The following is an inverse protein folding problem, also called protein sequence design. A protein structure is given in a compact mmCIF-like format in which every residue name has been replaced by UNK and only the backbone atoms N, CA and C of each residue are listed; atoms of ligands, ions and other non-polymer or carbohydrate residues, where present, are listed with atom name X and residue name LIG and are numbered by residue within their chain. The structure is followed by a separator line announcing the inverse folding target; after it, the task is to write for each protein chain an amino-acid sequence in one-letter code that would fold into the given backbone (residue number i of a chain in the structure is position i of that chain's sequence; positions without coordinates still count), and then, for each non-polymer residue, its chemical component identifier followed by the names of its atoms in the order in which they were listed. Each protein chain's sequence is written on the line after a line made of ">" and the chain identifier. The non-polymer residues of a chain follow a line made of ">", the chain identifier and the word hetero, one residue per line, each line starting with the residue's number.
data_IF_757013408201
#
_entry.id   IF_757013408201
#
_cell.length_a   1.000
_cell.length_b   1.000
_cell.length_c   1.000
_cell.angle_alpha   90.00
_cell.angle_beta   90.00
_cell.angle_gamma   90.00
#
_symmetry.space_group_name_H-M   'P 1'
#
loop_
_entity.id
_entity.type
_entity.pdbx_description
1 polymer ?
#
# COMPACT_ATOMS: atom_id res chain seq x y z
N UNK A 1 12.50 -17.89 -16.09
CA UNK A 1 11.63 -17.47 -15.34
C UNK A 1 11.46 -17.10 -14.16
N UNK A 2 12.75 -16.84 -13.73
CA UNK A 2 13.25 -16.74 -12.09
C UNK A 2 13.69 -15.83 -12.10
N UNK A 3 14.17 -14.95 -13.17
CA UNK A 3 14.47 -13.45 -13.16
C UNK A 3 13.27 -12.26 -12.86
N UNK A 4 12.44 -12.40 -13.50
CA UNK A 4 10.89 -11.48 -13.48
C UNK A 4 10.47 -12.16 -11.99
N UNK A 5 10.88 -12.65 -11.03
CA UNK A 5 10.91 -12.97 -9.62
C UNK A 5 11.41 -12.13 -8.21
N UNK A 6 12.64 -11.70 -8.63
CA UNK A 6 13.70 -11.31 -8.69
C UNK A 6 13.48 -9.57 -8.56
N UNK A 7 13.40 -8.99 -9.92
CA UNK A 7 13.09 -7.54 -10.26
C UNK A 7 11.74 -7.16 -9.25
N UNK A 8 10.71 -7.82 -9.20
CA UNK A 8 9.26 -7.65 -8.32
C UNK A 8 9.75 -7.76 -7.15
N UNK A 9 10.67 -8.00 -6.51
CA UNK A 9 11.22 -8.29 -5.01
C UNK A 9 11.82 -7.11 -4.85
N UNK A 10 12.49 -6.61 -5.33
CA UNK A 10 13.93 -5.51 -5.62
C UNK A 10 12.58 -3.97 -5.40
N UNK A 11 11.83 -4.17 -6.59
CA UNK A 11 10.80 -3.05 -6.95
C UNK A 11 9.78 -2.74 -5.79
N UNK A 12 9.65 -4.19 -5.03
CA UNK A 12 8.51 -4.00 -3.55
C UNK A 12 9.43 -3.10 -2.26
N UNK A 13 10.69 -3.76 -2.30
CA UNK A 13 11.73 -3.60 -1.25
C UNK A 13 11.93 -1.53 -1.56
N UNK A 14 12.34 -1.26 -2.79
CA UNK A 14 12.37 0.08 -3.42
C UNK A 14 11.52 0.71 -2.89
N UNK A 15 9.74 0.13 -3.30
CA UNK A 15 8.84 0.98 -2.58
C UNK A 15 8.15 0.83 -1.62
N UNK A 16 9.00 0.06 -1.18
CA UNK A 16 8.87 0.19 0.77
C UNK A 16 9.74 0.93 1.43
N UNK A 17 10.46 0.91 1.03
CA UNK A 17 11.57 2.43 1.48
C UNK A 17 11.71 3.39 0.88
N UNK A 18 10.82 3.72 -0.31
CA UNK A 18 10.88 4.79 -0.59
C UNK A 18 9.06 5.88 0.16
N UNK A 19 8.51 4.53 0.80
CA UNK A 19 7.83 4.84 1.32
C UNK A 19 7.70 5.52 2.98
N UNK A 20 8.78 4.27 3.33
CA UNK A 20 9.51 4.89 4.99
C UNK A 20 10.06 6.05 4.74
N UNK A 21 10.64 7.02 3.71
CA UNK A 21 11.30 7.63 3.33
C UNK A 21 10.69 9.26 3.08
N UNK A 22 9.53 9.14 2.41
CA UNK A 22 8.05 9.59 2.28
C UNK A 22 7.71 9.90 3.53
N UNK A 23 7.35 8.96 4.36
CA UNK A 23 6.97 8.92 5.78
C UNK A 23 7.92 9.61 7.01
N UNK A 24 9.33 9.27 7.07
CA UNK A 24 10.20 10.40 7.69
C UNK A 24 10.54 11.35 6.83
N UNK A 25 10.15 12.45 5.95
CA UNK A 25 9.98 13.27 5.26
C UNK A 25 8.60 14.06 5.77
N UNK A 26 7.71 13.45 5.81
CA UNK A 26 6.49 13.86 6.08
C UNK A 26 6.17 14.26 7.44
N UNK A 27 7.20 13.86 8.65
CA UNK A 27 7.64 13.81 10.32
C UNK A 27 8.10 15.20 10.65
N UNK A 28 9.03 16.05 9.26
CA UNK A 28 9.51 17.62 9.80
C UNK A 28 10.88 16.74 10.58
N UNK A 29 11.85 15.16 10.02
CA UNK A 29 12.66 15.64 10.38
C UNK A 29 13.64 15.25 8.82
N UNK A 30 13.80 17.35 9.56
CA UNK A 30 14.96 17.88 8.43
C UNK A 30 16.47 17.15 8.92
N UNK A 31 17.17 16.95 8.28
CA UNK A 31 18.72 16.04 8.47
C UNK A 31 18.33 14.86 8.81
N UNK A 32 18.86 13.73 7.80
CA UNK A 32 20.87 13.55 7.60
C UNK A 32 20.73 13.24 5.53
N UNK A 33 21.06 13.88 5.19
CA UNK A 33 22.03 13.54 4.05
C UNK A 33 23.05 13.18 4.71
N UNK A 34 23.56 11.81 5.09
CA UNK A 34 24.88 11.71 5.61
C UNK A 34 25.32 11.29 4.74
N UNK A 35 26.94 11.39 4.19
CA UNK A 35 27.84 11.10 3.71
C UNK A 35 27.28 10.25 2.49
N UNK A 36 27.76 10.90 1.49
CA UNK A 36 28.13 10.01 0.22
C UNK A 36 29.30 10.81 -0.11
N UNK A 37 30.78 10.53 -0.96
CA UNK A 37 31.57 11.58 -1.48
C UNK A 37 31.14 12.88 -2.22
N UNK A 38 31.97 14.05 -1.52
CA UNK A 38 31.92 15.17 -1.96
C UNK A 38 31.35 15.35 -3.58
N UNK A 39 31.40 14.09 -4.38
CA UNK A 39 30.81 14.25 -5.48
C UNK A 39 29.74 14.00 -5.63
N UNK A 40 28.82 14.02 -4.80
CA UNK A 40 27.59 13.37 -5.07
C UNK A 40 26.55 14.76 -4.35
N UNK A 41 27.17 15.26 -3.94
CA UNK A 41 26.66 16.50 -3.18
C UNK A 41 25.55 17.23 -4.22
N UNK A 42 26.09 17.27 -5.00
CA UNK A 42 25.39 18.41 -6.43
C UNK A 42 23.79 17.29 -6.76
N UNK A 43 23.95 16.13 -6.77
CA UNK A 43 22.82 15.34 -7.25
C UNK A 43 22.40 15.31 -6.05
N UNK A 44 22.49 14.81 -4.85
CA UNK A 44 21.81 14.92 -3.14
C UNK A 44 20.98 16.22 -3.13
N UNK A 45 21.10 17.58 -3.33
CA UNK A 45 20.93 18.96 -3.52
C UNK A 45 19.17 18.87 -4.78
N UNK A 46 19.99 18.24 -6.07
CA UNK A 46 19.50 18.12 -7.02
C UNK A 46 18.04 17.52 -6.46
N UNK A 47 18.05 15.96 -5.69
CA UNK A 47 17.13 15.29 -5.48
C UNK A 47 16.47 15.83 -4.26
N UNK A 48 16.73 16.82 -3.18
CA UNK A 48 15.77 17.41 -2.30
C UNK A 48 15.02 18.90 -2.66
N UNK A 49 15.81 19.23 -3.71
CA UNK A 49 15.09 20.12 -4.52
C UNK A 49 14.20 20.00 -5.58
N UNK A 50 14.27 18.65 -5.64
CA UNK A 50 13.05 17.69 -6.77
C UNK A 50 11.78 17.42 -5.70
N UNK A 51 12.13 17.13 -4.36
CA UNK A 51 11.55 16.49 -3.47
C UNK A 51 10.26 17.84 -3.01
N UNK A 52 11.16 18.68 -2.94
CA UNK A 52 10.89 19.85 -2.01
C UNK A 52 9.46 20.95 -3.26
N UNK A 53 9.65 20.63 -4.62
CA UNK A 53 9.19 20.90 -5.51
C UNK A 53 7.78 19.98 -5.37
N UNK A 54 7.82 18.93 -5.23
CA UNK A 54 6.39 18.19 -5.16
C UNK A 54 6.16 17.94 -4.21
N UNK A 55 6.18 18.66 -3.19
CA UNK A 55 5.62 18.56 -1.59
C UNK A 55 4.06 19.25 -2.02
N UNK A 56 3.69 20.42 -2.58
CA UNK A 56 2.99 21.28 -3.26
C UNK A 56 1.68 20.53 -4.04
N UNK A 57 2.44 19.47 -5.02
CA UNK A 57 1.69 18.88 -6.31
C UNK A 57 0.91 17.75 -4.96
N UNK A 58 1.47 17.19 -3.61
CA UNK A 58 1.40 16.00 -2.89
C UNK A 58 -0.01 16.63 -2.54
N UNK A 59 0.42 17.63 -1.67
CA UNK A 59 -0.94 18.04 -1.03
C UNK A 59 -1.94 18.45 -1.86
N UNK A 60 -2.00 19.08 -2.63
CA UNK A 60 -3.08 19.43 -4.18
C UNK A 60 -4.08 18.21 -4.13
N UNK A 61 -2.93 17.62 -4.63
CA UNK A 61 -3.66 15.71 -4.38
C UNK A 61 -4.81 15.32 -3.27
N UNK A 62 -4.08 15.95 -2.30
CA UNK A 62 -4.75 15.34 -0.82
C UNK A 62 -5.73 15.91 -0.79
N UNK A 63 -6.27 17.26 -0.93
CA UNK A 63 -6.90 17.99 -0.85
C UNK A 63 -8.36 17.85 -1.83
N UNK A 64 -7.90 17.80 -2.89
CA UNK A 64 -8.40 17.66 -4.41
C UNK A 64 -9.46 16.12 -4.26
N UNK A 65 -8.76 15.03 -3.76
CA UNK A 65 -9.02 13.76 -3.89
C UNK A 65 -9.57 13.46 -2.60
N UNK A 66 -9.66 14.20 -1.73
CA UNK A 66 -10.30 14.22 -0.16
C UNK A 66 -11.44 12.81 -0.13
N UNK A 67 -12.26 13.09 -0.84
CA UNK A 67 -13.64 12.39 -0.53
C UNK A 67 -13.14 11.16 -0.96
N UNK A 68 -12.51 10.67 -2.51
CA UNK A 68 -12.31 9.90 -3.12
C UNK A 68 -11.65 8.68 -1.74
N UNK A 69 -10.27 9.58 -1.19
CA UNK A 69 -9.50 8.68 -0.40
C UNK A 69 -10.50 7.91 0.66
N UNK A 70 -11.50 9.25 1.48
CA UNK A 70 -12.14 8.62 2.70
C UNK A 70 -12.89 7.42 2.19
N UNK A 71 -13.84 7.33 1.07
CA UNK A 71 -14.35 6.77 0.68
C UNK A 71 -13.99 5.32 0.14
N UNK A 72 -12.74 5.05 0.06
CA UNK A 72 -11.36 4.18 -0.34
C UNK A 72 -11.09 3.77 0.79
N UNK A 73 -10.71 4.59 1.77
CA UNK A 73 -10.85 4.06 3.72
C UNK A 73 -11.94 3.42 4.38
N UNK A 74 -13.17 3.65 4.28
CA UNK A 74 -14.04 3.65 4.60
C UNK A 74 -14.10 1.61 4.04
N UNK A 75 -14.08 1.82 2.90
CA UNK A 75 -14.09 0.33 1.91
C UNK A 75 -13.04 -0.65 2.06
N UNK A 76 -11.80 0.00 2.98
CA UNK A 76 -10.69 -0.68 3.64
C UNK A 76 -10.99 -1.20 5.11
N UNK A 77 -11.92 -0.29 5.85
CA UNK A 77 -12.09 -0.84 7.09
C UNK A 77 -13.26 -1.77 7.31
N UNK A 78 -14.15 -1.84 6.39
CA UNK A 78 -15.19 -2.93 6.09
C UNK A 78 -14.96 -3.72 5.86
N UNK A 79 -14.12 -4.00 5.16
CA UNK A 79 -13.04 -5.33 4.59
C UNK A 79 -12.33 -5.82 6.02
N UNK A 80 -12.06 -5.07 6.87
CA UNK A 80 -11.01 -5.46 7.89
C UNK A 80 -12.36 -6.25 8.73
N UNK A 81 -13.39 -5.46 9.28
CA UNK A 81 -14.21 -5.84 9.90
C UNK A 81 -14.66 -7.44 9.59
N UNK A 82 -15.09 -7.34 8.10
CA UNK A 82 -15.59 -8.59 7.59
C UNK A 82 -14.93 -9.90 7.46
N UNK A 83 -13.31 -9.35 7.50
CA UNK A 83 -12.47 -10.15 7.99
C UNK A 83 -12.33 -10.97 9.65
N UNK A 84 -13.08 -9.85 10.28
CA UNK A 84 -12.77 -10.30 11.58
C UNK A 84 -13.50 -11.38 11.91
N UNK A 85 -15.30 -10.72 11.34
CA UNK A 85 -16.34 -11.55 11.50
C UNK A 85 -15.98 -12.89 10.97
N UNK A 86 -15.30 -13.20 9.90
CA UNK A 86 -15.54 -14.50 9.11
C UNK A 86 -14.01 -15.17 9.84
N UNK A 87 -13.40 -14.44 11.14
CA UNK A 87 -12.85 -14.81 11.70
C UNK A 87 -13.56 -15.84 12.97
N UNK A 88 -14.07 -14.68 13.63
CA UNK A 88 -14.70 -15.27 14.77
C UNK A 88 -16.14 -16.14 14.49
N UNK A 89 -16.73 -16.06 13.03
CA UNK A 89 -17.52 -17.25 12.58
C UNK A 89 -16.78 -18.54 12.43
N UNK A 90 -15.55 -18.62 12.12
CA UNK A 90 -14.48 -19.88 11.84
C UNK A 90 -14.89 -20.32 13.79
N UNK A 91 -14.56 -19.31 14.33
CA UNK A 91 -14.21 -19.75 15.97
C UNK A 91 -15.50 -20.16 16.15
N UNK A 92 -16.62 -20.02 16.49
CA UNK A 92 -17.70 -20.23 16.85
C UNK A 92 -18.37 -21.62 15.54
N UNK A 93 -17.98 -22.04 14.83
CA UNK A 93 -18.02 -23.24 14.12
C UNK A 93 -17.12 -24.72 14.74
N UNK A 94 -15.78 -24.12 15.01
CA UNK A 94 -14.92 -24.98 15.51
C UNK A 94 -15.19 -25.79 17.41
N UNK A 95 -15.56 -24.42 17.63
CA UNK A 95 -16.27 -24.76 19.05
C UNK A 95 -17.94 -25.14 19.11
N UNK A 96 -18.62 -24.96 17.96
CA UNK A 96 -19.70 -25.60 17.75
C UNK A 96 -19.39 -27.40 17.62
N UNK A 97 -18.51 -27.61 16.65
CA UNK A 97 -18.21 -28.69 15.92
C UNK A 97 -17.42 -29.83 17.27
N UNK A 98 -17.07 -28.87 18.76
CA UNK A 98 -16.35 -30.03 19.58
C UNK A 98 -17.64 -29.98 21.14
N UNK A 99 -18.53 -28.88 20.39
CA UNK A 99 -19.09 -29.23 21.36
C UNK A 99 -20.33 -30.41 21.20
N UNK A 100 -20.28 -30.81 19.56
CA UNK A 100 -21.41 -32.14 19.09
C UNK A 100 -21.75 -33.75 19.22
N UNK A 101 -20.12 -33.35 20.17
CA UNK A 101 -20.05 -35.30 20.63
C UNK A 101 -19.30 -35.65 19.55
N UNK A 102 -19.04 -34.95 18.15
CA UNK A 102 -18.49 -35.71 16.99
C UNK A 102 -16.72 -36.09 17.73
N UNK A 103 -16.14 -37.01 17.28
CA UNK A 103 -14.53 -37.70 17.65
C UNK A 103 -13.63 -37.65 15.71
N UNK A 104 -12.83 -37.94 16.32
CA UNK A 104 -11.79 -38.95 15.55
C UNK A 104 -11.72 -37.96 13.78
N UNK A 105 -12.16 -38.50 12.64
CA UNK A 105 -12.07 -38.17 11.56
C UNK A 105 -13.50 -37.28 11.41
N UNK A 106 -14.36 -37.13 11.58
CA UNK A 106 -15.54 -36.09 11.49
C UNK A 106 -15.37 -35.26 12.54
N UNK A 107 -14.82 -35.15 13.46
CA UNK A 107 -14.29 -34.03 14.24
C UNK A 107 -13.16 -33.06 13.01
N UNK A 108 -12.42 -33.45 12.42
CA UNK A 108 -11.38 -33.59 11.64
C UNK A 108 -12.09 -32.51 10.21
N UNK A 109 -13.42 -33.81 9.89
CA UNK A 109 -13.90 -32.75 8.41
C UNK A 109 -14.99 -31.58 9.00
N UNK A 110 -15.66 -31.69 10.17
CA UNK A 110 -16.21 -30.58 10.59
C UNK A 110 -15.42 -29.51 10.75
N UNK A 111 -13.95 -29.57 11.12
CA UNK A 111 -13.43 -28.46 11.56
C UNK A 111 -12.73 -27.77 10.59
N UNK A 112 -12.53 -28.83 9.05
CA UNK A 112 -11.91 -28.29 7.75
C UNK A 112 -13.10 -27.49 7.09
N UNK A 113 -14.13 -28.21 7.55
CA UNK A 113 -15.35 -27.12 6.47
C UNK A 113 -15.56 -25.90 6.95
N UNK A 114 -15.51 -25.73 8.62
CA UNK A 114 -15.50 -23.94 8.84
C UNK A 114 -13.99 -23.71 8.52
N UNK A 115 -13.14 -24.41 8.10
CA UNK A 115 -11.43 -23.38 7.20
C UNK A 115 -12.21 -23.39 6.10
N UNK A 116 -12.89 -23.88 5.40
CA UNK A 116 -13.38 -23.80 4.15
C UNK A 116 -14.44 -22.78 3.98
N UNK A 117 -15.31 -22.22 4.65
CA UNK A 117 -16.30 -21.08 5.04
C UNK A 117 -15.38 -20.42 5.27
N UNK A 118 -14.29 -19.78 6.09
CA UNK A 118 -13.79 -18.80 6.26
C UNK A 118 -13.15 -18.28 5.02
N UNK A 119 -12.54 -19.68 4.14
CA UNK A 119 -11.86 -19.22 2.82
C UNK A 119 -12.95 -18.68 1.79
N UNK A 120 -14.13 -18.81 1.80
CA UNK A 120 -14.86 -18.23 0.57
C UNK A 120 -15.63 -17.14 1.57
N UNK A 121 -15.71 -16.26 2.84
CA UNK A 121 -16.26 -15.50 3.39
C UNK A 121 -15.16 -14.51 2.72
N UNK A 122 -13.87 -14.93 3.01
CA UNK A 122 -12.89 -14.06 3.17
C UNK A 122 -12.43 -13.87 1.62
N UNK A 123 -12.93 -14.55 0.40
CA UNK A 123 -12.88 -14.28 -1.06
C UNK A 123 -13.85 -13.08 -1.20
N UNK A 124 -15.23 -13.33 -0.71
CA UNK A 124 -16.61 -12.24 -0.41
C UNK A 124 -15.80 -11.09 -0.02
N UNK A 125 -15.33 -10.75 1.11
CA UNK A 125 -14.96 -9.71 1.37
C UNK A 125 -13.39 -8.79 0.74
N UNK A 126 -12.96 -9.36 -0.10
CA UNK A 126 -11.99 -8.84 -1.24
C UNK A 126 -13.34 -8.26 -2.47
N UNK A 127 -13.98 -9.46 -2.99
CA UNK A 127 -14.63 -8.93 -3.95
C UNK A 127 -15.58 -7.29 -3.52
N UNK A 128 -16.26 -7.44 -1.84
CA UNK A 128 -16.87 -6.84 -1.93
C UNK A 128 -16.27 -5.01 -1.81
N UNK A 129 -14.84 -5.17 -1.16
CA UNK A 129 -14.01 -4.00 -1.85
C UNK A 129 -13.67 -3.77 -2.63
N UNK A 130 -13.49 -4.72 -3.81
CA UNK A 130 -12.90 -4.38 -5.07
C UNK A 130 -14.59 -3.45 -5.87
N UNK A 131 -15.96 -4.00 -5.34
CA UNK A 131 -16.69 -3.45 -5.56
C UNK A 131 -17.17 -1.99 -4.68
N UNK A 132 -16.66 -2.33 -3.79
CA UNK A 132 -17.03 -0.38 -3.20
C UNK A 132 -16.18 0.33 -3.65
N UNK A 133 -14.49 0.15 -3.98
CA UNK A 133 -13.85 0.94 -4.51
C UNK A 133 -13.80 1.50 -6.25
N UNK A 134 -14.59 0.65 -6.85
CA UNK A 134 -15.28 1.02 -8.05
C UNK A 134 -16.24 1.72 -7.65
N UNK A 135 -17.01 1.79 -7.13
CA UNK A 135 -18.64 2.89 -6.42
C UNK A 135 -17.81 3.80 -6.09
N UNK A 136 -16.91 3.97 -5.05
CA UNK A 136 -16.12 5.44 -4.95
C UNK A 136 -15.55 6.24 -6.56
N UNK A 137 -14.47 5.28 -7.16
CA UNK A 137 -14.31 5.78 -8.40
C UNK A 137 -15.32 6.27 -9.20
N UNK A 138 -17.02 5.86 -9.01
CA UNK A 138 -17.65 6.51 -9.71
C UNK A 138 -18.27 7.66 -9.11
N UNK A 139 -18.21 7.76 -8.02
CA UNK A 139 -19.07 8.62 -7.82
C UNK A 139 -18.21 9.77 -6.79
N UNK A 140 -17.00 9.62 -6.42
CA UNK A 140 -15.85 10.63 -6.11
C UNK A 140 -14.53 10.89 -6.78
N UNK A 141 -14.77 10.37 -8.27
CA UNK A 141 -13.46 10.71 -9.43
C UNK A 141 -13.78 12.31 -9.83
N UNK A 142 -14.21 13.15 -9.30
CA UNK A 142 -13.93 14.48 -9.69
C UNK A 142 -12.46 14.87 -10.65
N UNK A 143 -13.15 15.59 -11.82
CA UNK A 143 -11.90 16.01 -12.58
C UNK A 143 -10.96 16.55 -11.94
N UNK A 144 -11.03 17.74 -11.01
CA UNK A 144 -10.02 17.76 -9.89
C UNK A 144 -9.31 17.50 -9.28
N UNK A 145 -10.18 16.06 -8.51
CA UNK A 145 -9.24 15.05 -8.31
C UNK A 145 -8.06 14.04 -9.48
N UNK A 146 -8.84 14.24 -10.75
CA UNK A 146 -7.79 13.90 -11.73
C UNK A 146 -6.92 14.85 -12.51
N UNK A 147 -6.75 15.77 -12.52
CA UNK A 147 -6.32 16.73 -12.65
C UNK A 147 -5.14 17.25 -11.65
N UNK A 148 -5.15 16.94 -10.14
CA UNK A 148 -4.22 16.77 -8.95
C UNK A 148 -3.76 15.67 -9.19
N UNK A 149 -4.22 14.18 -9.28
CA UNK A 149 -3.32 13.15 -9.65
C UNK A 149 -2.22 12.91 -10.79
N UNK A 150 -2.71 13.94 -12.44
CA UNK A 150 -2.17 14.15 -12.78
C UNK A 150 -0.33 14.83 -12.94
N UNK A 151 -1.30 15.93 -12.38
CA UNK A 151 0.15 16.81 -11.70
C UNK A 151 0.93 16.39 -10.91
N UNK A 152 0.56 15.39 -9.67
CA UNK A 152 1.24 14.85 -8.53
C UNK A 152 2.11 13.60 -9.05
N UNK A 153 2.02 13.02 -10.26
CA UNK A 153 2.24 12.04 -11.06
C UNK A 153 3.62 11.80 -11.88
N UNK A 154 3.54 13.31 -12.41
CA UNK A 154 4.35 14.05 -13.13
C UNK A 154 5.51 14.35 -11.94
N UNK A 155 5.09 15.28 -11.41
CA UNK A 155 6.17 15.70 -10.01
C UNK A 155 6.84 14.95 -9.60
N UNK A 156 6.31 13.77 -9.14
CA UNK A 156 6.60 12.43 -8.46
C UNK A 156 7.69 11.91 -9.11
N UNK A 157 7.46 11.63 -10.59
CA UNK A 157 8.51 11.13 -11.67
C UNK A 157 9.69 11.86 -11.88
N UNK A 158 8.99 13.24 -11.77
CA UNK A 158 10.78 14.22 -11.90
C UNK A 158 11.73 13.66 -10.96
N UNK A 159 10.96 13.82 -9.28
CA UNK A 159 11.69 13.91 -8.52
C UNK A 159 12.55 11.92 -8.37
N UNK A 160 11.87 10.86 -8.27
CA UNK A 160 12.50 9.95 -8.62
C UNK A 160 13.62 9.84 -10.06
N UNK A 161 13.26 10.65 -10.72
CA UNK A 161 14.64 10.81 -11.64
C UNK A 161 16.45 11.43 -11.39
N UNK A 162 15.32 12.62 -10.39
CA UNK A 162 16.44 13.54 -9.85
C UNK A 162 17.16 12.76 -8.82
N UNK A 163 16.39 11.86 -8.28
CA UNK A 163 17.08 11.16 -7.10
C UNK A 163 18.01 9.76 -7.31
N UNK A 164 17.40 9.29 -8.46
CA UNK A 164 17.98 8.36 -9.35
C UNK A 164 19.47 8.36 -9.43
N UNK A 165 19.83 9.67 -9.82
CA UNK A 165 20.79 10.06 -9.89
C UNK A 165 22.01 10.28 -8.40
N UNK A 166 21.24 10.09 -7.70
CA UNK A 166 22.19 10.20 -6.40
C UNK A 166 22.66 8.84 -6.24
N UNK A 167 21.50 7.84 -6.68
CA UNK A 167 21.88 6.38 -5.99
C UNK A 167 22.95 6.02 -7.19
N UNK A 168 23.03 6.48 -8.35
CA UNK A 168 23.96 5.77 -9.22
C UNK A 168 25.08 6.68 -8.99
N UNK A 169 25.58 8.02 -8.10
CA UNK A 169 26.56 8.35 -7.71
C UNK A 169 26.99 7.57 -6.41
N UNK A 170 26.36 6.90 -5.82
CA UNK A 170 26.68 6.45 -4.25
C UNK A 170 27.08 4.99 -4.61
N UNK A 171 26.55 4.13 -5.39
CA UNK A 171 26.91 2.62 -5.53
C UNK A 171 28.46 2.99 -6.24
N UNK A 172 29.26 1.78 -5.82
CA UNK A 172 30.50 1.74 -5.85
C UNK A 172 30.16 1.02 -7.11
N UNK A 173 31.14 1.70 -8.49
CA UNK A 173 31.66 1.40 -9.46
C UNK A 173 31.82 -0.17 -9.53
N UNK A 174 31.74 -1.36 -10.30
CA UNK A 174 32.37 -2.64 -10.74
C UNK A 174 33.69 -2.35 -10.86
#
# INVERSE_FOLDING_TARGET
>A
MIHTLMNRKTNLKISGQMIVILFLLSSGYSTVVSAGPLSCAASGVACAGALKKSSPGLAGKIGACKALRNCKTLCKAEKKECRQGSKAAKKACIDDCQSSGIHGKDLKHCKKECKAGKRLSKKACRSDKKSCKNDCRGNFKTPACQSARAAATGSIAASIAACATVVSCIAPAP
#
